data_IF_375288380603
#
_entry.id   IF_375288380603
#
_cell.length_a   1.000
_cell.length_b   1.000
_cell.length_c   1.000
_cell.angle_alpha   90.00
_cell.angle_beta   90.00
_cell.angle_gamma   90.00
#
_symmetry.space_group_name_H-M   'P 1'
#
loop_
_entity.id
_entity.type
_entity.pdbx_description
1 polymer ?
#
# COMPACT_ATOMS: atom_id res chain seq x y z
N UNK A 1 -7.66 0.15 -2.82
CA UNK A 1 -6.72 0.63 -1.39
C UNK A 1 -7.57 0.32 -0.19
N UNK A 2 -9.03 0.25 -0.18
CA UNK A 2 -9.24 -0.38 1.16
C UNK A 2 -10.67 -1.38 1.09
N UNK A 3 -11.03 -0.94 -0.55
CA UNK A 3 -12.20 -1.91 -0.86
C UNK A 3 -12.57 -3.02 -1.01
N UNK A 4 -11.17 -3.92 -0.21
CA UNK A 4 -11.62 -5.53 0.11
C UNK A 4 -11.16 -5.94 1.46
N UNK A 5 -10.80 -5.06 2.09
CA UNK A 5 -11.10 -5.59 3.51
C UNK A 5 -11.87 -5.77 4.37
N UNK A 6 -12.15 -6.64 5.03
CA UNK A 6 -13.05 -7.23 5.87
C UNK A 6 -13.31 -6.14 6.70
N UNK A 7 -14.02 -6.63 7.74
CA UNK A 7 -14.72 -5.77 8.39
C UNK A 7 -13.92 -5.90 9.71
N UNK A 8 -13.16 -4.98 10.65
CA UNK A 8 -12.28 -5.24 11.55
C UNK A 8 -10.87 -5.37 11.85
N UNK A 9 -10.64 -5.61 10.05
CA UNK A 9 -8.96 -5.71 9.41
C UNK A 9 -8.47 -4.91 9.96
N UNK A 10 -6.94 -4.91 9.24
CA UNK A 10 -6.38 -4.34 9.81
C UNK A 10 -5.52 -3.58 8.44
N UNK A 11 -5.41 -2.10 8.32
CA UNK A 11 -4.91 -1.74 7.04
C UNK A 11 -3.43 -1.09 7.91
N UNK A 12 -2.51 -0.98 7.37
CA UNK A 12 -1.06 -0.44 7.39
C UNK A 12 -0.87 0.38 6.73
N UNK A 13 -0.32 1.22 6.46
CA UNK A 13 -0.24 2.90 5.65
C UNK A 13 1.38 3.24 5.63
N UNK A 14 2.04 2.88 4.71
CA UNK A 14 3.91 4.04 4.45
C UNK A 14 3.98 5.07 4.44
N UNK A 15 3.73 5.81 5.25
CA UNK A 15 3.80 7.08 5.20
C UNK A 15 4.33 7.97 6.24
N UNK A 16 5.12 8.88 5.55
CA UNK A 16 5.42 10.42 6.87
C UNK A 16 3.98 11.11 7.57
N UNK A 17 3.18 10.85 7.32
CA UNK A 17 2.23 11.54 7.89
C UNK A 17 1.98 11.57 9.41
N UNK A 18 1.52 12.69 9.56
CA UNK A 18 0.99 12.48 11.02
C UNK A 18 -0.30 12.63 11.19
N UNK A 19 -1.52 12.91 11.87
CA UNK A 19 -3.00 13.08 11.78
C UNK A 19 -4.02 14.26 10.80
N UNK A 20 -2.65 15.47 10.94
CA UNK A 20 -3.09 16.38 9.90
C UNK A 20 -2.85 15.79 8.87
N UNK A 21 -1.64 15.48 8.16
CA UNK A 21 -1.69 14.62 7.20
C UNK A 21 -2.48 13.74 6.67
N UNK A 22 -2.83 13.13 7.42
CA UNK A 22 -3.81 11.85 7.14
C UNK A 22 -5.17 12.66 6.96
N UNK A 23 -5.29 13.50 7.42
CA UNK A 23 -6.91 14.45 7.29
C UNK A 23 -6.82 14.95 6.03
N UNK A 24 -5.65 15.42 5.53
CA UNK A 24 -5.52 16.33 4.34
C UNK A 24 -5.24 15.50 2.87
N UNK A 25 -4.55 14.07 3.18
CA UNK A 25 -4.10 13.07 1.88
C UNK A 25 -4.58 12.09 1.78
N UNK A 26 -6.00 11.26 3.09
CA UNK A 26 -6.83 10.40 2.73
C UNK A 26 -7.83 10.72 1.83
N UNK A 27 -8.00 10.23 1.01
CA UNK A 27 -9.38 10.65 0.27
C UNK A 27 -10.74 10.30 1.34
N UNK A 28 -12.18 11.27 1.31
CA UNK A 28 -12.95 11.15 2.04
C UNK A 28 -13.48 9.62 1.68
N UNK A 29 -13.44 9.03 0.82
CA UNK A 29 -14.42 7.54 0.59
C UNK A 29 -13.18 6.87 0.88
N UNK A 30 -12.08 6.45 1.49
CA UNK A 30 -11.07 5.64 2.16
C UNK A 30 -11.26 5.96 3.44
N UNK A 31 -11.71 7.06 4.31
CA UNK A 31 -11.58 7.85 5.46
C UNK A 31 -13.03 6.97 5.80
N UNK A 32 -14.06 7.06 5.04
CA UNK A 32 -15.36 6.58 5.16
C UNK A 32 -15.60 5.16 5.63
N UNK A 33 -14.82 4.40 4.83
CA UNK A 33 -14.83 3.13 4.49
C UNK A 33 -13.63 2.15 5.75
N UNK A 34 -12.74 2.94 6.14
CA UNK A 34 -12.05 2.88 7.47
C UNK A 34 -12.87 2.77 9.07
N UNK A 35 -13.76 3.93 8.42
CA UNK A 35 -14.40 4.18 9.82
C UNK A 35 -15.79 3.40 9.93
N UNK A 36 -16.31 3.42 8.88
CA UNK A 36 -17.34 2.17 8.71
C UNK A 36 -17.33 0.77 9.16
N UNK A 37 -16.24 0.33 8.60
CA UNK A 37 -15.80 -0.98 8.99
C UNK A 37 -14.77 -1.25 10.07
N UNK A 38 -14.66 -0.14 10.85
CA UNK A 38 -13.80 -0.40 12.02
C UNK A 38 -12.69 -0.97 11.91
N UNK A 39 -11.75 -0.36 10.86
CA UNK A 39 -10.36 -0.97 10.42
C UNK A 39 -9.43 -0.63 11.34
N UNK A 40 -8.88 -1.38 11.91
CA UNK A 40 -7.53 -1.19 12.86
C UNK A 40 -6.52 -0.25 11.77
N UNK A 41 -6.28 0.76 11.35
CA UNK A 41 -5.39 1.84 10.64
C UNK A 41 -4.27 1.92 11.84
N UNK A 42 -2.96 1.59 11.00
CA UNK A 42 -1.46 2.01 11.37
C UNK A 42 -0.63 2.40 10.27
N UNK A 43 -0.09 3.38 10.67
CA UNK A 43 0.55 4.21 10.16
C UNK A 43 2.49 3.75 10.33
N UNK A 44 3.16 3.74 9.62
CA UNK A 44 4.56 3.82 9.51
C UNK A 44 5.44 4.56 8.89
N UNK A 45 6.25 5.04 8.60
CA UNK A 45 7.47 6.08 7.72
C UNK A 45 8.89 4.82 7.96
N UNK A 46 8.31 4.24 6.96
CA UNK A 46 9.88 3.19 6.62
C UNK A 46 10.80 3.77 5.89
N UNK A 47 10.18 5.01 5.39
CA UNK A 47 11.75 5.66 4.72
C UNK A 47 12.77 6.37 5.75
N UNK A 48 12.02 7.07 6.81
CA UNK A 48 12.59 7.40 7.79
C UNK A 48 13.35 6.02 8.86
N UNK A 49 12.73 5.54 9.07
CA UNK A 49 13.70 4.47 9.44
C UNK A 49 14.38 3.61 8.40
N UNK A 50 14.03 3.49 7.33
CA UNK A 50 15.24 2.88 6.00
C UNK A 50 17.02 3.81 6.24
N UNK A 51 16.44 5.42 6.48
CA UNK A 51 17.54 6.07 6.52
C UNK A 51 17.98 6.17 7.98
N UNK A 52 17.79 5.48 9.27
CA UNK A 52 18.04 5.72 10.57
C UNK A 52 18.78 4.44 10.78
N UNK A 53 18.10 3.10 10.07
CA UNK A 53 19.07 2.22 10.19
C UNK A 53 19.87 1.94 9.43
N UNK A 54 20.32 3.05 8.42
CA UNK A 54 21.41 2.85 7.70
C UNK A 54 21.32 2.05 6.19
N UNK A 55 19.67 1.68 5.86
CA UNK A 55 19.56 0.81 4.61
C UNK A 55 19.00 2.10 3.57
N UNK A 56 19.21 2.98 4.10
CA UNK A 56 18.54 3.86 3.07
C UNK A 56 16.64 4.06 2.48
N UNK A 57 16.55 5.16 2.12
CA UNK A 57 14.97 5.85 2.12
C UNK A 57 14.40 4.85 1.04
N UNK A 58 14.83 3.83 0.13
CA UNK A 58 14.26 3.12 -0.67
C UNK A 58 14.14 1.36 -0.26
N UNK A 59 14.36 1.56 1.00
CA UNK A 59 14.71 0.01 1.82
C UNK A 59 13.59 -0.42 2.45
N UNK A 60 13.02 -0.29 2.33
CA UNK A 60 11.48 -0.42 3.64
C UNK A 60 11.49 -1.64 3.16
N UNK A 61 11.39 -2.78 2.85
CA UNK A 61 10.91 -4.28 2.72
C UNK A 61 11.09 -4.62 4.21
N UNK A 62 11.81 -4.83 4.41
CA UNK A 62 12.10 -5.31 6.02
C UNK A 62 11.49 -4.50 6.79
N UNK A 63 11.43 -3.62 6.83
CA UNK A 63 10.53 -3.11 8.40
C UNK A 63 9.32 -3.44 8.04
N UNK A 64 8.91 -3.09 6.96
CA UNK A 64 7.07 -3.55 6.58
C UNK A 64 7.25 -5.11 6.64
N UNK A 65 7.81 -5.74 6.51
CA UNK A 65 7.66 -7.25 6.91
C UNK A 65 7.61 -7.44 8.23
N UNK A 66 8.62 -7.02 9.32
CA UNK A 66 8.49 -6.77 10.70
C UNK A 66 6.82 -6.24 11.16
N UNK A 67 6.84 -4.97 10.78
CA UNK A 67 5.35 -4.65 10.62
C UNK A 67 4.29 -5.71 10.45
N UNK A 68 4.24 -5.68 9.66
CA UNK A 68 2.91 -7.28 9.17
C UNK A 68 3.41 -8.15 10.17
N UNK A 69 4.30 -8.69 10.80
CA UNK A 69 4.20 -9.96 11.73
C UNK A 69 3.51 -9.15 13.07
N UNK A 70 4.33 -8.19 13.35
CA UNK A 70 3.49 -7.55 14.22
C UNK A 70 2.23 -7.15 14.55
N UNK A 71 1.41 -7.42 13.45
CA UNK A 71 0.10 -6.46 13.23
C UNK A 71 -1.04 -7.59 13.36
N UNK A 72 0.17 -8.86 12.47
CA UNK A 72 -0.91 -9.92 12.06
C UNK A 72 -1.16 -10.63 13.65
N UNK A 73 -0.16 -10.77 14.13
CA UNK A 73 0.10 -12.07 15.42
C UNK A 73 0.12 -13.39 15.02
N UNK A 74 -0.12 -13.53 13.61
CA UNK A 74 -0.06 -14.96 13.03
C UNK A 74 0.81 -15.92 13.75
N UNK A 75 2.27 -15.30 14.55
CA UNK A 75 2.89 -15.86 15.34
C UNK A 75 3.50 -14.88 16.92
N UNK A 76 4.12 -15.14 17.29
CA UNK A 76 4.17 -14.94 18.91
C UNK A 76 5.28 -13.68 17.79
N UNK A 77 5.33 -12.41 18.56
CA UNK A 77 6.31 -11.32 18.34
C UNK A 77 7.33 -11.52 18.33
N UNK A 78 8.09 -12.20 19.40
CA UNK A 78 9.68 -13.01 19.57
C UNK A 78 10.08 -13.94 18.30
N UNK A 79 9.34 -14.83 18.27
CA UNK A 79 10.01 -16.11 17.50
C UNK A 79 9.67 -15.11 15.95
N UNK A 80 8.83 -14.34 15.51
CA UNK A 80 8.93 -13.67 14.12
C UNK A 80 10.03 -13.05 13.64
N UNK A 81 10.65 -12.25 15.36
CA UNK A 81 11.89 -11.50 15.07
C UNK A 81 13.17 -12.51 14.82
N UNK A 82 13.43 -13.26 15.53
CA UNK A 82 14.04 -14.13 15.34
C UNK A 82 13.99 -15.08 14.41
N UNK A 83 13.34 -15.19 13.69
CA UNK A 83 12.91 -16.06 12.50
C UNK A 83 13.02 -15.26 11.32
N UNK A 84 13.13 -13.67 11.14
CA UNK A 84 13.77 -12.86 10.77
C UNK A 84 14.75 -12.40 10.01
N UNK A 85 15.77 -12.70 11.51
CA UNK A 85 16.96 -12.27 11.72
C UNK A 85 17.84 -13.53 11.35
N UNK A 86 17.58 -14.61 11.84
CA UNK A 86 17.85 -15.81 11.13
C UNK A 86 17.99 -15.52 9.76
N UNK A 87 16.54 -15.35 8.51
CA UNK A 87 16.69 -15.53 7.42
C UNK A 87 17.77 -14.37 6.72
N UNK A 88 17.04 -13.03 7.39
CA UNK A 88 18.57 -11.95 6.92
C UNK A 88 19.72 -12.17 6.86
N UNK A 89 20.56 -12.92 8.18
CA UNK A 89 21.85 -13.54 7.74
C UNK A 89 22.17 -14.76 7.51
N UNK A 90 21.16 -15.69 6.43
CA UNK A 90 21.32 -16.49 5.93
C UNK A 90 21.37 -15.91 4.90
N UNK A 91 19.93 -15.27 3.93
CA UNK A 91 20.48 -14.15 2.73
C UNK A 91 21.36 -12.91 2.50
N UNK A 92 22.19 -12.56 3.45
CA UNK A 92 22.81 -10.98 3.00
C UNK A 92 24.42 -11.80 4.54
N UNK A 93 24.81 -12.88 4.75
CA UNK A 93 26.25 -13.42 5.73
C UNK A 93 26.93 -12.78 4.48
N UNK A 94 26.95 -13.47 3.33
CA UNK A 94 27.95 -13.38 2.20
C UNK A 94 28.52 -12.04 1.92
N UNK A 95 27.42 -10.76 2.15
CA UNK A 95 27.70 -9.42 2.41
C UNK A 95 28.33 -8.74 3.16
N UNK A 96 28.75 -9.21 3.98
CA UNK A 96 29.33 -8.78 5.39
C UNK A 96 28.59 -8.58 6.47
N UNK A 97 29.13 -8.70 7.73
CA UNK A 97 28.38 -8.07 8.70
C UNK A 97 27.75 -7.01 8.99
N UNK A 98 28.14 -5.83 8.45
CA UNK A 98 27.33 -4.66 8.34
C UNK A 98 26.51 -4.40 7.71
N UNK A 99 26.05 -5.32 6.74
CA UNK A 99 24.71 -5.22 5.85
C UNK A 99 23.61 -6.07 6.82
N UNK A 100 24.34 -7.59 7.68
CA UNK A 100 23.29 -8.32 8.46
C UNK A 100 23.09 -7.12 9.42
N UNK A 101 23.72 -6.43 10.25
CA UNK A 101 23.31 -5.65 11.33
C UNK A 101 22.36 -4.49 10.86
N UNK A 102 22.38 -3.97 9.63
CA UNK A 102 21.63 -2.92 9.35
C UNK A 102 19.94 -3.65 8.99
N UNK A 103 19.99 -4.82 8.51
CA UNK A 103 18.71 -5.44 8.47
C UNK A 103 17.91 -5.92 9.93
N UNK A 104 19.34 -5.77 10.77
CA UNK A 104 18.46 -6.49 12.11
C UNK A 104 18.01 -5.19 12.88
N UNK A 105 18.17 -4.19 12.64
CA UNK A 105 18.32 -2.99 13.64
C UNK A 105 16.67 -2.31 12.70
N UNK A 106 16.81 -2.45 11.07
CA UNK A 106 15.66 -2.20 10.41
C UNK A 106 14.50 -3.54 10.85
N UNK A 107 14.50 -4.65 11.27
CA UNK A 107 13.65 -5.49 11.89
C UNK A 107 12.94 -4.87 13.42
N UNK A 108 13.90 -4.75 14.40
CA UNK A 108 13.82 -4.23 15.38
C UNK A 108 13.16 -3.29 15.54
N UNK A 109 13.40 -2.03 14.36
CA UNK A 109 12.48 -1.04 14.34
C UNK A 109 11.41 -0.95 13.38
N UNK A 110 11.03 -1.70 12.87
CA UNK A 110 9.96 -2.68 12.21
C UNK A 110 8.79 -2.52 12.91
N UNK A 111 9.32 -3.15 14.16
CA UNK A 111 8.35 -4.37 15.13
C UNK A 111 8.25 -3.08 16.20
N UNK A 112 8.34 -2.17 16.39
CA UNK A 112 8.20 -0.83 16.98
C UNK A 112 7.82 0.58 17.10
N UNK A 113 8.06 0.65 15.98
CA UNK A 113 7.61 2.35 15.28
C UNK A 113 6.24 2.05 15.03
N UNK A 114 5.60 1.40 14.55
CA UNK A 114 3.96 1.08 13.94
C UNK A 114 3.51 2.21 15.08
N UNK A 115 2.42 3.31 14.15
CA UNK A 115 1.81 3.86 15.07
C UNK A 115 0.23 3.27 14.71
N UNK A 116 -0.74 2.78 15.74
CA UNK A 116 -1.81 3.19 15.86
C UNK A 116 -2.70 4.41 15.71
N UNK A 117 -3.45 4.56 14.70
CA UNK A 117 -4.27 5.95 14.20
C UNK A 117 -5.42 5.70 14.82
N UNK A 118 -5.98 6.71 15.89
CA UNK A 118 -7.35 6.57 16.74
C UNK A 118 -8.13 7.54 15.49
N UNK A 119 -9.10 6.24 14.71
CA UNK A 119 -9.94 6.98 13.11
C UNK A 119 -11.10 7.59 14.43
N UNK A 120 -10.93 8.68 13.66
CA UNK A 120 -11.91 9.77 14.10
C UNK A 120 -13.58 9.34 13.90
N UNK A 121 -14.76 9.67 14.59
CA UNK A 121 -15.82 9.32 14.05
C UNK A 121 -16.54 10.58 13.08
N UNK A 122 -15.62 11.51 12.77
CA UNK A 122 -15.94 12.26 11.49
C UNK A 122 -15.60 11.63 10.25
N UNK A 123 -15.07 11.07 10.28
CA UNK A 123 -14.51 9.89 8.90
C UNK A 123 -15.57 9.24 8.65
N UNK A 124 -16.64 8.73 9.14
CA UNK A 124 -17.64 7.82 8.77
C UNK A 124 -18.70 8.70 7.67
N UNK A 125 -18.74 10.16 7.74
CA UNK A 125 -19.82 10.96 6.50
C UNK A 125 -18.47 11.74 6.01
N UNK A 126 -17.19 11.06 5.43
CA UNK A 126 -16.27 11.96 5.05
C UNK A 126 -17.03 11.83 3.31
N UNK A 127 -17.05 12.88 2.73
CA UNK A 127 -17.95 13.43 1.20
C UNK A 127 -16.64 12.50 0.36
N UNK A 128 -17.22 11.76 -0.66
CA UNK A 128 -16.37 11.06 -1.41
C UNK A 128 -16.03 12.44 -2.62
N UNK A 129 -14.34 12.22 -2.93
CA UNK A 129 -14.05 13.03 -3.54
C UNK A 129 -14.09 13.19 -4.59
N UNK A 130 -14.44 12.26 -5.10
CA UNK A 130 -15.05 12.38 -7.00
C UNK A 130 -13.75 12.36 -7.60
N UNK A 131 -12.92 11.14 -7.35
CA UNK A 131 -11.59 10.83 -8.00
C UNK A 131 -11.81 9.48 -9.08
N UNK A 132 -12.37 10.42 -9.86
CA UNK A 132 -13.03 10.11 -11.21
C UNK A 132 -11.88 9.78 -12.24
N UNK A 133 -11.42 8.90 -12.99
CA UNK A 133 -10.59 8.59 -13.82
C UNK A 133 -10.60 9.42 -14.98
N UNK A 134 -9.48 10.51 -15.45
CA UNK A 134 -9.27 11.23 -16.22
C UNK A 134 -9.47 10.55 -17.63
N UNK A 135 -10.46 11.78 -18.41
CA UNK A 135 -10.88 10.93 -19.96
C UNK A 135 -10.04 11.61 -20.82
N UNK A 136 -9.95 10.94 -21.74
CA UNK A 136 -8.67 11.79 -22.92
C UNK A 136 -9.50 12.39 -23.77
N UNK A 137 -9.36 14.06 -23.81
CA UNK A 137 -10.48 14.88 -24.95
C UNK A 137 -9.87 15.09 -26.07
N UNK A 138 -8.29 14.66 -26.12
CA UNK A 138 -8.16 14.82 -28.07
C UNK A 138 -7.16 13.63 -28.11
N UNK A 139 -6.84 13.76 -29.67
CA UNK A 139 -6.27 12.51 -30.41
C UNK A 139 -7.52 12.10 -31.44
N UNK A 140 -6.49 11.16 -32.47
CA UNK A 140 -7.74 10.11 -33.05
C UNK A 140 -8.56 9.87 -32.10
N UNK A 141 -9.74 9.45 -32.79
CA UNK A 141 -11.27 8.99 -31.95
C UNK A 141 -11.01 7.56 -31.69
N UNK A 142 -10.40 6.64 -32.39
CA UNK A 142 -9.62 4.82 -32.25
C UNK A 142 -9.27 5.42 -30.95
N UNK A 143 -8.22 6.36 -30.51
CA UNK A 143 -7.17 6.29 -29.69
C UNK A 143 -7.99 6.78 -28.03
N UNK A 144 -8.71 7.97 -28.51
CA UNK A 144 -9.54 8.39 -27.50
C UNK A 144 -10.57 7.08 -26.58
N UNK A 145 -11.25 6.43 -27.64
CA UNK A 145 -12.33 5.44 -27.16
C UNK A 145 -11.76 4.47 -26.55
N UNK A 146 -10.43 3.64 -27.12
CA UNK A 146 -9.45 2.37 -26.56
C UNK A 146 -8.75 3.34 -24.88
N UNK A 147 -8.45 4.51 -25.00
CA UNK A 147 -7.71 4.60 -23.75
C UNK A 147 -9.32 5.14 -22.70
N UNK A 148 -10.31 5.61 -22.73
CA UNK A 148 -11.14 5.82 -21.80
C UNK A 148 -12.60 4.27 -21.88
N UNK A 149 -12.10 3.29 -22.80
CA UNK A 149 -13.54 2.51 -22.16
C UNK A 149 -12.77 1.41 -21.48
N UNK A 150 -10.74 1.40 -21.82
CA UNK A 150 -10.57 0.15 -22.00
C UNK A 150 -9.27 0.50 -20.83
N UNK A 151 -8.34 1.08 -21.30
CA UNK A 151 -6.77 1.34 -21.22
C UNK A 151 -7.16 2.08 -19.73
N UNK A 152 -7.87 3.28 -19.46
CA UNK A 152 -7.96 3.95 -18.14
C UNK A 152 -8.55 2.57 -17.00
N UNK A 153 -9.41 1.79 -17.13
CA UNK A 153 -10.07 0.96 -16.38
C UNK A 153 -9.35 -0.66 -16.61
N UNK A 154 -8.10 -0.76 -17.08
CA UNK A 154 -6.75 -1.53 -16.82
C UNK A 154 -6.07 -0.56 -15.84
N UNK A 155 -5.84 0.04 -16.09
CA UNK A 155 -4.71 1.24 -15.21
C UNK A 155 -5.31 1.69 -13.63
N UNK A 156 -5.90 1.39 -13.46
CA UNK A 156 -7.18 1.63 -12.67
C UNK A 156 -6.91 0.20 -11.21
N UNK A 157 -6.70 -0.99 -12.55
CA UNK A 157 -6.54 -2.32 -11.83
C UNK A 157 -7.84 -2.65 -11.59
N UNK A 158 -9.05 -2.36 -12.61
CA UNK A 158 -10.62 -2.78 -12.82
C UNK A 158 -10.65 -3.55 -14.35
N UNK A 159 -9.43 -4.05 -14.78
CA UNK A 159 -9.42 -4.85 -15.89
C UNK A 159 -10.36 -5.86 -16.35
N UNK A 160 -10.49 -6.57 -15.29
CA UNK A 160 -11.31 -7.61 -14.85
C UNK A 160 -12.75 -7.41 -14.96
N UNK A 161 -12.98 -5.84 -14.76
CA UNK A 161 -14.73 -6.05 -14.79
C UNK A 161 -15.13 -5.44 -16.09
N UNK A 162 -14.19 -5.24 -17.27
CA UNK A 162 -14.66 -5.20 -18.71
C UNK A 162 -15.11 -6.31 -19.24
N UNK A 163 -15.90 -6.44 -19.68
CA UNK A 163 -16.94 -7.75 -20.57
C UNK A 163 -16.15 -7.94 -22.18
N UNK A 164 -16.43 -8.76 -22.40
CA UNK A 164 -15.69 -9.04 -23.90
C UNK A 164 -16.39 -7.88 -24.84
N UNK A 165 -17.46 -8.08 -24.85
CA UNK A 165 -17.95 -7.09 -25.64
C UNK A 165 -17.34 -5.57 -25.73
N UNK A 166 -16.55 -5.27 -24.56
CA UNK A 166 -15.39 -4.07 -24.73
C UNK A 166 -14.40 -4.14 -25.87
N UNK A 167 -14.42 -5.58 -26.44
CA UNK A 167 -13.42 -6.01 -26.59
C UNK A 167 -13.58 -6.04 -28.57
N UNK A 168 -14.80 -5.39 -29.00
CA UNK A 168 -14.83 -6.52 -30.06
C UNK A 168 -14.65 -5.52 -31.62
N UNK A 169 -13.92 -4.16 -31.07
CA UNK A 169 -13.04 -3.69 -32.12
C UNK A 169 -11.73 -4.06 -31.94
N UNK A 170 -11.12 -4.65 -31.61
CA UNK A 170 -9.95 -5.34 -31.31
C UNK A 170 -9.70 -6.93 -31.27
N UNK A 171 -10.77 -7.54 -31.92
CA UNK A 171 -11.20 -8.88 -32.09
C UNK A 171 -9.23 -9.37 -32.65
N UNK A 172 -8.52 -9.04 -32.82
CA UNK A 172 -7.39 -9.73 -33.39
C UNK A 172 -6.45 -9.81 -32.63
N UNK A 173 -6.24 -8.65 -31.46
CA UNK A 173 -5.72 -8.35 -30.15
C UNK A 173 -4.80 -7.58 -30.52
N UNK A 174 -5.27 -6.07 -32.18
CA UNK A 174 -4.61 -5.07 -32.35
C UNK A 174 -5.06 -3.94 -31.07
N UNK A 175 -3.89 -3.05 -30.50
CA UNK A 175 -4.50 -1.97 -29.76
C UNK A 175 -4.18 -0.53 -30.85
N UNK A 176 -5.08 0.83 -31.15
CA UNK A 176 -4.34 1.60 -31.57
C UNK A 176 -2.89 2.33 -30.81
N UNK A 177 -1.74 2.69 -31.48
CA UNK A 177 -0.71 3.47 -31.43
C UNK A 177 -0.47 4.57 -31.51
#
# INVERSE_FOLDING_TARGET
MVQELVDGGTFLLNCAWDMEGLEKHLPGQVKAFIANHNIKFYTIDGVKIGIETGMGPTRINTILQSAFFKLTGIIPEDQAIDLMKAAAKATYGRKGDDVVQKNWAAIDAGAKQVVEIQVPESWKNAEDEGLHMTHATEGRQDVIDFVNNIQAKVNAQEGNSLPVSAFKDYVDGTTPS
#
